data_IF_496800892588
#
_entry.id   IF_496800892588
#
_cell.length_a   1.000
_cell.length_b   1.000
_cell.length_c   1.000
_cell.angle_alpha   90.00
_cell.angle_beta   90.00
_cell.angle_gamma   90.00
#
_symmetry.space_group_name_H-M   'P 1'
#
loop_
_entity.id
_entity.type
_entity.pdbx_description
1 polymer ?
#
# COMPACT_ATOMS: atom_id res chain seq x y z
N UNK A 1 -0.52 15.76 2.61
CA UNK A 1 -1.03 15.68 3.63
C UNK A 1 -0.66 14.30 3.93
N UNK A 2 0.15 13.60 5.27
CA UNK A 2 0.57 12.85 5.09
C UNK A 2 -0.61 12.11 6.84
N UNK A 3 -1.12 10.92 6.39
CA UNK A 3 -2.24 10.48 7.52
C UNK A 3 -1.12 9.03 7.94
N UNK A 4 -1.31 9.08 8.95
CA UNK A 4 -0.93 7.55 9.20
C UNK A 4 -1.96 6.53 9.16
N UNK A 5 -1.61 5.29 8.71
CA UNK A 5 -2.61 4.38 8.15
C UNK A 5 -3.93 4.04 8.90
N UNK A 6 -3.37 4.02 10.23
CA UNK A 6 -4.60 3.62 11.30
C UNK A 6 -5.83 4.65 11.54
N UNK A 7 -5.33 5.83 11.57
CA UNK A 7 -6.34 6.93 11.37
C UNK A 7 -7.24 7.26 9.52
N UNK A 8 -6.75 6.57 8.61
CA UNK A 8 -7.59 6.10 7.42
C UNK A 8 -8.94 5.54 7.72
N UNK A 9 -9.39 5.12 8.62
CA UNK A 9 -10.83 4.21 8.68
C UNK A 9 -11.35 5.05 8.64
N UNK A 10 -12.19 4.91 7.81
CA UNK A 10 -13.95 6.25 7.54
C UNK A 10 -13.69 7.26 6.67
N UNK A 11 -12.57 7.17 6.15
CA UNK A 11 -11.82 8.83 5.18
C UNK A 11 -11.85 7.72 3.76
N UNK A 12 -12.05 8.28 2.65
CA UNK A 12 -11.44 8.20 1.33
C UNK A 12 -10.86 9.25 0.63
N UNK A 13 -9.81 8.95 -0.29
CA UNK A 13 -9.11 9.68 -1.05
C UNK A 13 -8.81 9.65 -2.68
N UNK A 14 -8.95 10.74 -3.46
CA UNK A 14 -8.72 10.66 -4.80
C UNK A 14 -7.58 9.47 -4.99
N UNK A 15 -6.56 10.22 -4.28
CA UNK A 15 -4.94 9.63 -4.15
C UNK A 15 -4.09 8.87 -2.84
N UNK A 16 -3.97 7.83 -2.95
CA UNK A 16 -3.31 7.21 -2.01
C UNK A 16 -1.47 7.31 -2.10
N UNK A 17 -0.56 7.31 -1.93
CA UNK A 17 0.69 6.46 -2.02
C UNK A 17 1.28 6.01 -0.72
N UNK A 18 1.76 4.84 -0.50
CA UNK A 18 1.79 3.79 0.37
C UNK A 18 3.63 3.94 -0.07
N UNK A 19 4.45 4.62 1.39
CA UNK A 19 5.21 4.68 1.42
C UNK A 19 6.21 3.25 2.04
N UNK A 20 7.20 2.83 1.19
CA UNK A 20 8.18 1.73 1.66
C UNK A 20 7.52 0.39 2.33
N UNK A 21 6.83 -0.11 1.11
CA UNK A 21 5.92 -1.10 0.95
C UNK A 21 6.94 -2.99 0.84
N UNK A 22 8.22 -2.08 1.29
CA UNK A 22 9.50 -3.58 1.04
C UNK A 22 9.14 -4.70 2.47
N UNK A 23 10.23 -5.59 1.80
CA UNK A 23 9.76 -6.98 2.87
C UNK A 23 10.28 -6.47 3.99
N UNK A 24 11.14 -5.72 4.51
CA UNK A 24 11.62 -5.32 5.91
C UNK A 24 10.59 -4.55 6.35
N UNK A 25 9.88 -3.98 5.94
CA UNK A 25 9.28 -3.01 6.57
C UNK A 25 7.35 -4.03 6.52
N UNK A 26 7.21 -4.91 5.78
CA UNK A 26 5.70 -5.18 5.26
C UNK A 26 6.41 -6.93 4.86
N UNK A 27 6.28 -7.69 5.72
CA UNK A 27 6.40 -9.33 5.58
C UNK A 27 5.92 -10.44 6.08
N UNK A 28 4.90 -10.15 7.46
CA UNK A 28 4.24 -11.06 8.35
C UNK A 28 2.52 -10.61 7.71
N UNK A 29 2.06 -11.28 8.29
CA UNK A 29 0.80 -12.14 7.78
C UNK A 29 -0.77 -11.02 8.48
N UNK A 30 -0.34 -10.40 9.58
CA UNK A 30 -0.96 -9.55 10.49
C UNK A 30 -0.82 -8.03 9.47
N UNK A 31 -0.08 -7.58 8.73
CA UNK A 31 0.40 -6.27 8.15
C UNK A 31 -0.49 -6.34 6.87
N UNK A 32 -0.97 -7.51 6.77
CA UNK A 32 -1.81 -7.82 5.33
C UNK A 32 -3.09 -6.74 5.95
N UNK A 33 -3.47 -6.69 6.79
CA UNK A 33 -4.98 -5.64 7.69
C UNK A 33 -4.55 -4.09 7.10
N UNK A 34 -3.09 -3.70 7.55
CA UNK A 34 -2.44 -2.53 7.15
C UNK A 34 -2.42 -2.47 5.61
N UNK A 35 -2.06 -3.06 5.13
CA UNK A 35 -1.91 -3.39 2.97
C UNK A 35 -3.16 -2.65 2.52
N UNK A 36 -4.41 -3.73 3.12
CA UNK A 36 -5.77 -3.83 2.37
C UNK A 36 -6.19 -2.41 2.55
N UNK A 37 -6.10 -2.25 4.13
CA UNK A 37 -6.12 -0.65 4.58
C UNK A 37 -5.69 0.23 3.95
N UNK A 38 -4.93 0.20 3.70
CA UNK A 38 -4.47 1.81 2.74
C UNK A 38 -4.50 1.41 1.50
N UNK A 39 -4.45 0.10 0.57
CA UNK A 39 -4.60 0.65 -0.60
C UNK A 39 -6.11 0.18 -0.93
N UNK A 40 -7.39 0.13 -0.34
CA UNK A 40 -8.70 0.37 -0.38
C UNK A 40 -9.42 1.39 -0.01
N UNK A 41 -8.09 2.44 0.27
CA UNK A 41 -8.55 3.74 0.47
C UNK A 41 -8.19 4.83 -0.97
N UNK A 42 -7.82 4.18 -1.86
CA UNK A 42 -7.76 5.02 -3.32
C UNK A 42 -8.77 4.93 -4.06
N UNK A 43 -9.50 6.22 -4.41
CA UNK A 43 -10.68 5.85 -5.00
C UNK A 43 -10.28 6.05 -6.56
N UNK A 44 -9.38 6.95 -6.96
CA UNK A 44 -8.60 7.09 -8.03
C UNK A 44 -6.99 6.60 -8.31
N UNK A 45 -6.03 6.89 -7.84
CA UNK A 45 -4.88 6.54 -7.82
C UNK A 45 -4.62 5.80 -6.93
N UNK A 46 -3.45 4.42 -6.65
CA UNK A 46 -2.71 4.17 -5.60
C UNK A 46 -1.18 4.03 -6.48
N UNK A 47 0.02 4.92 -5.40
CA UNK A 47 1.32 4.58 -5.98
C UNK A 47 1.60 3.52 -4.82
N UNK A 48 2.28 2.79 -5.12
CA UNK A 48 3.14 1.92 -3.62
C UNK A 48 4.76 2.22 -4.36
N UNK A 49 5.41 2.61 -3.32
CA UNK A 49 7.06 3.09 -3.27
C UNK A 49 7.35 1.95 -2.08
N UNK A 50 8.62 0.72 -2.49
CA UNK A 50 9.26 0.32 -2.16
C UNK A 50 10.54 0.38 -1.73
N UNK A 51 11.57 0.36 -1.08
CA UNK A 51 13.17 0.09 -1.00
C UNK A 51 13.72 -1.11 -1.12
N UNK A 52 14.63 -1.20 -1.40
CA UNK A 52 15.00 -2.40 -2.03
C UNK A 52 14.03 -4.17 -2.44
N UNK A 53 13.88 -4.81 -1.91
CA UNK A 53 12.63 -6.12 -2.51
C UNK A 53 11.77 -5.50 -1.84
N UNK A 54 10.51 -6.18 -2.96
CA UNK A 54 8.86 -5.66 -2.89
C UNK A 54 8.52 -6.64 -1.76
N UNK A 55 7.30 -6.08 -1.11
CA UNK A 55 6.95 -6.71 0.11
C UNK A 55 6.62 -8.05 -0.61
N UNK A 56 6.13 -9.33 0.31
CA UNK A 56 6.17 -10.75 0.01
C UNK A 56 4.39 -10.34 -0.21
N UNK A 57 3.92 -9.82 0.51
CA UNK A 57 2.27 -9.20 0.62
C UNK A 57 1.81 -8.27 -0.54
N UNK A 58 2.84 -8.36 -1.49
CA UNK A 58 2.00 -7.53 -2.53
C UNK A 58 2.09 -8.11 -4.09
N UNK A 59 2.02 -9.61 -3.51
CA UNK A 59 2.46 -10.40 -5.20
C UNK A 59 1.13 -10.26 -5.64
N UNK A 60 1.40 -9.54 -6.41
CA UNK A 60 -0.10 -9.34 -7.76
C UNK A 60 0.18 -9.25 -8.84
N UNK A 61 -0.71 -9.56 -9.81
CA UNK A 61 -0.39 -9.98 -11.14
C UNK A 61 0.40 -8.49 -11.94
N UNK A 62 1.27 -8.53 -12.49
CA UNK A 62 2.00 -7.67 -12.90
C UNK A 62 1.02 -7.22 -14.13
N UNK A 63 -0.08 -7.02 -14.57
CA UNK A 63 -0.74 -6.37 -15.44
C UNK A 63 -2.00 -5.75 -14.89
N UNK A 64 -1.97 -5.92 -13.39
CA UNK A 64 -3.27 -4.59 -12.85
C UNK A 64 -2.12 -3.38 -12.25
N UNK A 65 -0.85 -3.26 -12.47
CA UNK A 65 0.04 -1.94 -12.31
C UNK A 65 0.88 -2.02 -13.35
N UNK A 66 1.34 -0.39 -13.38
CA UNK A 66 2.22 0.20 -13.87
C UNK A 66 3.70 0.66 -13.75
N UNK A 67 5.16 -0.11 -13.16
CA UNK A 67 5.99 0.45 -13.00
C UNK A 67 6.61 1.22 -13.81
N UNK A 68 7.13 2.52 -12.66
CA UNK A 68 7.93 3.86 -12.85
C UNK A 68 8.83 3.48 -12.43
#
# INVERSE_FOLDING_TARGET
>A
MIIPSYLAKGLEFDAVVMWDASKENYHQIDETQLVYTVTSRAMYKLDIIYVGEKSPLLDVDPATYVEK
#
